data_IF_456183354571
#
_entry.id   IF_456183354571
#
_cell.length_a   1.000
_cell.length_b   1.000
_cell.length_c   1.000
_cell.angle_alpha   90.00
_cell.angle_beta   90.00
_cell.angle_gamma   90.00
#
_symmetry.space_group_name_H-M   'P 1'
#
loop_
_entity.id
_entity.type
_entity.pdbx_description
1 polymer ?
#
# COMPACT_ATOMS: atom_id res chain seq x y z
N UNK A 1 27.37 -19.99 0.46
CA UNK A 1 26.99 -19.24 -0.40
C UNK A 1 25.53 -20.18 -0.73
N UNK A 2 24.10 -19.73 0.14
CA UNK A 2 22.73 -20.05 0.04
C UNK A 2 22.24 -19.76 -1.25
N UNK A 3 21.64 -20.43 -2.37
CA UNK A 3 20.92 -20.37 -3.23
C UNK A 3 19.67 -20.00 -2.63
N UNK A 4 19.18 -18.41 -3.06
CA UNK A 4 18.01 -17.63 -2.82
C UNK A 4 17.28 -18.11 -4.07
N UNK A 5 16.23 -19.05 -3.40
CA UNK A 5 14.96 -18.93 -4.85
C UNK A 5 14.26 -18.05 -4.80
N UNK A 6 15.08 -17.71 -6.36
CA UNK A 6 13.54 -16.54 -6.68
C UNK A 6 11.95 -16.64 -6.30
N UNK A 7 11.46 -17.67 -6.98
CA UNK A 7 10.30 -17.90 -7.14
C UNK A 7 9.57 -18.27 -5.74
N UNK A 8 10.43 -18.78 -4.50
CA UNK A 8 10.21 -18.56 -3.11
C UNK A 8 10.11 -16.99 -2.36
N UNK A 9 11.32 -15.98 -3.14
CA UNK A 9 11.20 -14.67 -2.92
C UNK A 9 9.79 -13.92 -2.90
N UNK A 10 9.50 -14.60 -4.71
CA UNK A 10 8.24 -13.72 -5.21
C UNK A 10 7.27 -14.32 -4.61
N UNK A 11 6.55 -15.36 -4.62
CA UNK A 11 5.96 -15.88 -3.32
C UNK A 11 5.99 -15.03 -2.26
N UNK A 12 6.81 -15.00 -1.63
CA UNK A 12 6.69 -14.00 -0.21
C UNK A 12 6.49 -13.12 -0.35
N UNK A 13 7.14 -12.09 -1.35
CA UNK A 13 6.69 -10.48 -1.30
C UNK A 13 5.08 -10.77 -1.94
N UNK A 14 4.62 -11.54 -2.56
CA UNK A 14 3.24 -11.67 -3.40
C UNK A 14 2.24 -11.72 -2.46
N UNK A 15 2.80 -12.92 -0.80
CA UNK A 15 1.70 -13.24 -0.02
C UNK A 15 1.81 -11.63 1.22
N UNK A 16 2.63 -11.32 1.40
CA UNK A 16 3.05 -10.10 2.09
C UNK A 16 2.06 -8.95 1.64
N UNK A 17 2.21 -8.66 0.30
CA UNK A 17 1.50 -7.54 -0.16
C UNK A 17 0.18 -7.66 -0.04
N UNK A 18 -0.21 -9.15 -0.62
CA UNK A 18 -1.85 -9.54 -0.71
C UNK A 18 -2.39 -9.95 0.74
N UNK A 19 -1.85 -10.01 1.97
CA UNK A 19 -2.21 -9.52 3.17
C UNK A 19 -2.46 -7.97 3.64
N UNK A 20 -1.18 -7.64 3.62
CA UNK A 20 -1.45 -5.94 3.70
C UNK A 20 -2.58 -4.93 2.93
N UNK A 21 -2.89 -6.05 1.71
CA UNK A 21 -3.85 -5.10 0.62
C UNK A 21 -5.10 -5.42 1.57
N UNK A 22 -5.56 -6.65 1.97
CA UNK A 22 -6.64 -7.08 2.34
C UNK A 22 -7.10 -6.48 3.90
N UNK A 23 -6.02 -5.72 4.62
CA UNK A 23 -5.93 -4.71 6.06
C UNK A 23 -5.99 -3.44 5.51
N UNK A 24 -5.25 -3.12 4.38
CA UNK A 24 -5.43 -1.87 3.94
C UNK A 24 -7.47 -1.58 3.19
N UNK A 25 -8.05 -2.77 3.41
CA UNK A 25 -9.09 -2.91 2.85
C UNK A 25 -10.17 -3.50 4.32
N UNK A 26 -9.73 -2.95 5.07
CA UNK A 26 -10.77 -3.15 5.62
C UNK A 26 -12.21 -2.27 6.07
N UNK A 27 -13.32 -3.02 4.94
CA UNK A 27 -14.43 -2.80 4.54
C UNK A 27 -15.59 -3.40 5.09
N UNK A 28 -16.46 -3.49 5.90
CA UNK A 28 -17.10 -4.67 6.27
C UNK A 28 -17.96 -4.46 5.45
N UNK A 29 -18.32 -3.84 4.93
CA UNK A 29 -19.58 -4.16 3.96
C UNK A 29 -19.08 -5.07 2.44
N UNK A 30 -18.00 -4.66 2.29
CA UNK A 30 -17.36 -6.13 1.09
C UNK A 30 -17.66 -6.93 1.83
N UNK A 31 -17.16 -7.41 2.67
CA UNK A 31 -16.65 -8.70 3.78
C UNK A 31 -18.29 -9.49 3.67
N UNK A 32 -19.08 -8.52 3.56
CA UNK A 32 -20.37 -8.62 4.05
C UNK A 32 -21.08 -9.33 2.60
N UNK A 33 -20.59 -8.86 1.34
CA UNK A 33 -21.05 -9.01 0.20
C UNK A 33 -19.76 -10.06 -0.59
N UNK A 34 -19.31 -10.67 0.67
CA UNK A 34 -18.49 -12.32 0.17
C UNK A 34 -17.47 -11.60 -1.11
N UNK A 35 -16.92 -10.31 -1.07
CA UNK A 35 -16.01 -9.61 -1.67
C UNK A 35 -15.04 -9.85 -0.99
N UNK A 36 -14.32 -11.04 -1.06
CA UNK A 36 -12.95 -11.39 0.03
C UNK A 36 -11.07 -10.67 -0.90
N UNK A 37 -11.58 -10.50 -2.24
CA UNK A 37 -10.60 -10.26 -2.68
C UNK A 37 -9.90 -8.69 -2.72
N UNK A 38 -9.09 -8.09 -2.31
CA UNK A 38 -8.52 -6.40 -2.43
C UNK A 38 -8.71 -5.92 -3.45
N UNK A 39 -9.12 -4.66 -4.25
CA UNK A 39 -9.20 -3.91 -4.77
C UNK A 39 -7.21 -3.73 -5.42
N UNK A 40 -7.56 -3.53 -6.42
CA UNK A 40 -6.14 -3.05 -7.34
C UNK A 40 -5.03 -1.96 -6.63
N UNK A 41 -6.28 -0.98 -6.13
CA UNK A 41 -5.17 0.37 -5.37
C UNK A 41 -4.99 -0.07 -4.39
N UNK A 42 -5.76 -1.01 -3.39
CA UNK A 42 -4.80 -1.89 -2.14
C UNK A 42 -3.72 -2.04 -2.45
N UNK A 43 -3.73 -3.18 -3.46
CA UNK A 43 -2.33 -3.95 -4.10
C UNK A 43 -1.41 -2.90 -4.49
N UNK A 44 -1.56 -1.85 -4.91
CA UNK A 44 -0.64 -1.12 -5.68
C UNK A 44 0.47 -0.59 -4.28
N UNK A 45 -0.64 0.04 -3.08
CA UNK A 45 -0.24 0.36 -2.26
C UNK A 45 0.36 -0.42 -0.81
N UNK A 46 -0.15 -1.36 -1.19
CA UNK A 46 0.64 -2.64 -0.41
C UNK A 46 1.73 -3.19 -1.25
N UNK A 47 2.34 -3.37 -2.34
CA UNK A 47 3.41 -3.15 -3.28
C UNK A 47 4.50 -2.32 -2.72
N UNK A 48 3.56 -1.31 -2.50
CA UNK A 48 4.66 0.56 -2.29
C UNK A 48 5.01 0.14 -0.82
N UNK A 49 4.32 0.10 -0.27
CA UNK A 49 4.79 -0.79 1.49
C UNK A 49 5.79 -1.76 1.80
N UNK A 50 5.24 -2.53 0.64
CA UNK A 50 6.69 -3.84 0.84
C UNK A 50 7.53 -3.58 0.55
N UNK A 51 8.24 -2.54 -0.94
CA UNK A 51 9.23 -1.76 -1.03
C UNK A 51 9.97 -0.85 -0.95
N UNK A 52 9.27 -0.26 0.24
CA UNK A 52 9.61 1.07 1.12
C UNK A 52 9.67 1.72 0.17
N UNK A 53 8.87 2.14 -0.60
CA UNK A 53 8.62 3.43 -1.49
C UNK A 53 8.80 4.64 -0.77
N UNK A 54 9.38 5.73 -0.78
CA UNK A 54 9.71 6.71 -0.72
C UNK A 54 7.81 7.31 -0.71
N UNK A 55 7.52 7.53 -1.66
CA UNK A 55 6.20 8.12 -2.05
C UNK A 55 5.23 7.01 -2.67
N UNK A 56 3.83 7.05 -2.66
CA UNK A 56 2.93 6.21 -2.99
C UNK A 56 2.04 7.90 -3.69
N UNK A 57 1.73 8.04 -5.32
CA UNK A 57 0.91 8.97 -5.37
C UNK A 57 -0.01 8.21 -5.79
N UNK A 58 -1.35 8.50 -5.93
CA UNK A 58 -2.46 8.29 -6.41
C UNK A 58 -3.59 9.72 -6.48
N UNK A 59 -4.20 9.60 -7.58
CA UNK A 59 -5.51 10.45 -7.96
C UNK A 59 -6.53 10.04 -7.51
N UNK A 60 -6.50 9.16 -6.62
CA UNK A 60 -8.25 9.11 -6.04
C UNK A 60 -8.00 9.77 -4.18
N UNK A 61 -8.76 10.74 -4.46
CA UNK A 61 -8.81 11.57 -3.30
C UNK A 61 -9.63 10.69 -2.19
N UNK A 62 -10.42 9.60 -2.08
CA UNK A 62 -11.21 9.08 -1.32
C UNK A 62 -10.13 7.96 -0.31
N UNK A 63 -9.39 7.37 -1.25
CA UNK A 63 -8.45 6.42 -1.19
C UNK A 63 -6.91 6.94 -0.66
N UNK A 64 -6.74 8.43 -0.90
CA UNK A 64 -5.64 9.18 -0.62
C UNK A 64 -6.00 9.37 0.88
N UNK A 65 -6.79 9.65 1.18
CA UNK A 65 -8.07 10.42 2.84
C UNK A 65 -8.08 9.10 3.66
N UNK A 66 -8.03 8.25 3.02
CA UNK A 66 -7.98 6.81 4.24
C UNK A 66 -6.53 6.65 3.60
N UNK A 67 -5.37 6.36 3.10
CA UNK A 67 -4.30 6.03 3.41
C UNK A 67 -3.53 6.98 4.33
N UNK A 68 -3.65 8.18 3.92
CA UNK A 68 -3.11 9.44 5.07
C UNK A 68 -3.54 9.09 6.69
N UNK A 69 -5.07 8.82 6.92
CA UNK A 69 -5.74 8.25 7.75
C UNK A 69 -5.01 6.89 8.57
N UNK A 70 -4.47 6.20 7.89
CA UNK A 70 -4.16 4.91 8.44
C UNK A 70 -2.50 5.14 8.61
N UNK A 71 -2.38 6.39 7.68
CA UNK A 71 -0.51 6.49 8.62
C UNK A 71 -0.62 6.80 10.08
N UNK A 72 -1.78 8.29 9.60
CA UNK A 72 -1.44 8.92 11.09
C UNK A 72 -2.27 7.99 12.57
N UNK A 73 -2.67 7.39 12.31
CA UNK A 73 -2.86 6.38 13.19
C UNK A 73 -2.31 5.28 13.98
N UNK A 74 -1.26 5.56 13.23
CA UNK A 74 -0.08 4.06 13.17
C UNK A 74 -0.84 2.67 13.05
N UNK A 75 -2.24 2.37 13.06
CA UNK A 75 -2.98 1.33 12.58
C UNK A 75 -2.42 0.07 12.82
N UNK A 76 -1.12 0.16 11.74
CA UNK A 76 -0.32 -1.13 11.21
C UNK A 76 0.80 -1.06 11.96
N UNK A 77 1.35 -2.22 12.08
CA UNK A 77 2.64 -2.71 12.55
C UNK A 77 3.64 -2.88 11.42
N UNK A 78 3.47 -2.13 10.15
CA UNK A 78 4.54 -2.70 9.11
C UNK A 78 5.08 -1.33 9.07
N UNK A 79 6.54 -1.43 10.00
CA UNK A 79 7.27 -0.26 9.61
C UNK A 79 6.74 0.79 9.10
N UNK A 80 8.05 1.50 8.24
CA UNK A 80 7.79 2.89 7.65
C UNK A 80 7.04 2.55 6.24
N UNK A 81 5.83 3.94 6.67
CA UNK A 81 4.93 3.57 5.44
C UNK A 81 5.15 5.42 4.49
N UNK A 82 4.99 4.82 3.30
CA UNK A 82 5.55 5.75 2.17
C UNK A 82 4.73 7.36 2.74
N UNK A 83 4.94 8.52 1.29
CA UNK A 83 4.67 9.67 1.85
C UNK A 83 3.25 9.40 0.92
N UNK A 84 2.04 9.00 1.17
CA UNK A 84 1.44 9.19 0.65
C UNK A 84 0.74 10.52 0.03
N UNK A 85 0.79 10.84 -1.53
CA UNK A 85 0.25 11.76 -1.92
C UNK A 85 -0.26 11.95 -3.10
N UNK A 86 -0.83 13.43 -3.25
CA UNK A 86 -1.47 13.10 -4.81
C UNK A 86 -0.35 13.92 -5.48
N UNK A 87 -0.73 13.80 -6.89
CA UNK A 87 0.06 14.49 -8.30
C UNK A 87 0.84 15.95 -7.55
N UNK A 88 0.02 16.57 -7.01
CA UNK A 88 -0.24 18.21 -6.85
C UNK A 88 1.16 18.28 -5.60
N UNK A 89 0.59 17.15 -5.11
CA UNK A 89 1.32 17.44 -3.57
C UNK A 89 2.86 17.01 -4.07
N UNK A 90 2.71 15.78 -4.78
CA UNK A 90 4.18 15.44 -5.30
C UNK A 90 5.08 16.34 -6.00
N UNK A 91 4.51 16.65 -6.98
CA UNK A 91 5.04 17.57 -7.68
C UNK A 91 5.63 19.19 -7.36
N UNK A 92 4.98 19.46 -6.05
CA UNK A 92 5.17 20.36 -5.08
C UNK A 92 6.72 20.30 -4.34
N UNK A 93 6.84 18.94 -4.39
CA UNK A 93 7.52 18.30 -3.30
C UNK A 93 9.04 18.27 -4.44
N UNK A 94 8.83 17.68 -5.50
CA UNK A 94 10.10 17.14 -6.20
C UNK A 94 10.32 18.09 -7.26
N UNK A 95 9.66 18.92 -7.90
CA UNK A 95 9.85 20.22 -8.54
C UNK A 95 11.07 21.15 -7.93
N UNK A 96 11.90 21.73 -8.04
CA UNK A 96 12.81 23.28 -7.45
C UNK A 96 12.03 23.89 -7.84
N UNK A 97 11.77 25.07 -6.85
CA UNK A 97 11.59 26.54 -7.18
C UNK A 97 12.33 27.26 -8.39
#
# INVERSE_FOLDING_TARGET
>A
MEMISLADTVATVSNAAYTKAKEIELNPKRTALGIEEPTFDALHAAVAIEYHADYFCTTDDRFLRKLKALRKRKALDWGLLPYFVSPLELAAEIIPK
#
